data_IF_795106098505
#
_entry.id   IF_795106098505
#
_cell.length_a   1.000
_cell.length_b   1.000
_cell.length_c   1.000
_cell.angle_alpha   90.00
_cell.angle_beta   90.00
_cell.angle_gamma   90.00
#
_symmetry.space_group_name_H-M   'P 1'
#
loop_
_entity.id
_entity.type
_entity.pdbx_description
1 polymer ?
#
# COMPACT_ATOMS: atom_id res chain seq x y z
N UNK A 1 40.21 24.78 14.56
CA UNK A 1 39.37 23.72 14.04
C UNK A 1 38.63 22.99 15.01
N UNK A 2 37.37 23.39 15.42
CA UNK A 2 36.30 22.49 16.28
C UNK A 2 34.92 23.08 16.47
N UNK A 3 34.41 23.59 14.89
CA UNK A 3 32.85 23.88 15.50
C UNK A 3 31.89 22.53 16.39
N UNK A 4 31.53 22.74 17.38
CA UNK A 4 30.56 22.21 17.89
C UNK A 4 29.55 22.72 17.82
N UNK A 5 28.76 21.45 16.60
CA UNK A 5 27.28 22.38 16.04
C UNK A 5 26.35 21.67 17.15
N UNK A 6 26.30 22.52 18.08
CA UNK A 6 24.85 21.75 19.23
C UNK A 6 23.50 21.80 18.43
N UNK A 7 23.36 20.57 18.11
CA UNK A 7 21.89 19.95 17.36
C UNK A 7 20.59 21.22 17.65
N UNK A 8 19.72 21.98 16.87
CA UNK A 8 18.91 22.73 17.60
C UNK A 8 17.36 22.36 17.95
N UNK A 9 17.26 21.44 18.02
CA UNK A 9 16.35 20.43 18.26
C UNK A 9 16.10 19.40 19.53
N UNK A 10 17.54 19.49 20.23
CA UNK A 10 17.58 19.11 21.80
C UNK A 10 17.27 19.47 23.01
N UNK A 11 16.74 20.58 22.78
CA UNK A 11 15.84 21.87 24.00
C UNK A 11 14.82 21.84 23.68
N UNK A 12 13.86 21.12 22.66
CA UNK A 12 11.90 20.65 23.07
C UNK A 12 12.08 19.49 23.30
N UNK A 13 12.82 18.43 24.03
CA UNK A 13 12.19 17.66 24.01
C UNK A 13 12.81 17.73 26.00
N UNK A 14 13.53 18.37 26.36
CA UNK A 14 13.90 18.67 27.73
C UNK A 14 12.68 19.64 28.54
N UNK A 15 11.24 19.86 28.31
CA UNK A 15 10.57 20.74 28.86
C UNK A 15 9.69 19.85 29.09
N UNK A 16 9.73 18.79 29.37
CA UNK A 16 8.42 17.74 30.01
C UNK A 16 8.17 18.56 31.64
N UNK A 17 7.76 19.09 32.41
CA UNK A 17 7.99 19.01 33.60
C UNK A 17 7.40 17.36 34.64
N UNK A 18 8.74 17.62 34.90
CA UNK A 18 8.98 16.15 35.97
C UNK A 18 7.54 16.74 36.85
N UNK A 19 6.33 16.25 37.02
CA UNK A 19 5.40 16.42 38.23
C UNK A 19 5.66 15.92 39.28
N UNK A 20 6.42 16.01 40.30
CA UNK A 20 6.60 15.71 41.33
C UNK A 20 4.79 15.39 41.81
N UNK A 21 4.74 14.32 42.30
CA UNK A 21 3.58 13.78 42.72
C UNK A 21 2.67 13.23 42.09
N UNK A 22 2.44 11.89 41.87
CA UNK A 22 1.72 10.82 41.31
C UNK A 22 2.36 9.84 42.31
N UNK A 23 2.67 9.79 43.31
CA UNK A 23 2.64 8.25 44.30
C UNK A 23 0.93 7.90 43.88
N UNK A 24 0.59 6.62 43.05
CA UNK A 24 -0.78 6.39 43.20
C UNK A 24 -0.92 5.38 44.61
N UNK A 25 -1.70 5.89 45.42
CA UNK A 25 -2.59 5.54 46.19
C UNK A 25 -3.96 5.12 45.31
N UNK A 26 -3.48 3.97 44.92
CA UNK A 26 -4.64 3.04 44.72
C UNK A 26 -3.92 1.44 44.80
N UNK A 27 -4.02 1.07 45.89
CA UNK A 27 -3.76 -0.10 46.36
C UNK A 27 -4.37 -0.65 47.46
N UNK A 28 -5.73 -0.34 47.66
CA UNK A 28 -6.43 -0.72 48.71
C UNK A 28 -6.00 -2.09 49.56
N UNK A 29 -5.91 -2.51 50.89
CA UNK A 29 -6.09 -3.72 51.39
C UNK A 29 -5.74 -5.21 50.94
N UNK A 30 -4.22 -5.55 51.24
CA UNK A 30 -3.61 -6.40 51.27
C UNK A 30 -2.47 -7.21 51.48
N UNK A 31 -2.45 -6.10 52.70
CA UNK A 31 -1.48 -5.89 53.89
C UNK A 31 -1.74 -6.96 55.07
N UNK A 32 -2.75 -7.63 55.09
CA UNK A 32 -3.19 -8.23 56.47
C UNK A 32 -3.00 -9.83 56.63
N UNK A 33 -3.37 -10.62 55.97
CA UNK A 33 -3.19 -12.25 55.64
C UNK A 33 -1.61 -12.45 55.45
N UNK A 34 -0.84 -12.06 55.46
CA UNK A 34 0.17 -12.24 55.55
C UNK A 34 1.16 -11.66 57.28
N UNK A 35 0.30 -11.39 57.64
CA UNK A 35 0.92 -11.11 59.52
C UNK A 35 0.44 -12.18 60.39
N UNK A 36 1.09 -12.57 61.14
CA UNK A 36 0.85 -13.07 62.17
C UNK A 36 -0.14 -12.38 63.14
N UNK A 37 -1.25 -13.49 63.44
CA UNK A 37 -2.28 -12.93 63.93
C UNK A 37 -2.00 -13.28 65.59
N UNK A 38 -2.22 -11.91 66.54
CA UNK A 38 -2.62 -12.07 67.97
C UNK A 38 -3.55 -13.88 68.02
N UNK A 39 -2.69 -14.45 68.48
CA UNK A 39 -2.91 -15.51 69.42
C UNK A 39 -2.32 -16.98 68.95
N UNK A 40 -2.34 -16.81 67.42
CA UNK A 40 -1.40 -17.80 66.74
C UNK A 40 -0.35 -18.23 67.55
N UNK A 41 0.07 -19.75 67.22
CA UNK A 41 0.93 -20.23 66.82
C UNK A 41 1.95 -20.47 65.94
N UNK A 42 2.92 -20.53 66.16
CA UNK A 42 4.05 -20.29 64.96
C UNK A 42 4.31 -21.09 63.60
N UNK A 43 3.73 -22.39 64.84
CA UNK A 43 3.20 -23.78 64.30
C UNK A 43 1.67 -23.46 62.96
N UNK A 44 0.72 -22.65 63.71
CA UNK A 44 -0.09 -22.17 62.73
C UNK A 44 -0.20 -21.52 61.67
N UNK A 45 0.77 -20.17 62.07
CA UNK A 45 1.07 -18.94 61.14
C UNK A 45 1.75 -19.90 60.01
N UNK A 46 2.63 -20.59 60.01
CA UNK A 46 3.80 -21.33 58.53
C UNK A 46 3.10 -22.45 58.26
N UNK A 47 2.17 -23.12 58.16
CA UNK A 47 0.76 -23.93 58.02
C UNK A 47 -0.05 -22.80 57.16
N UNK A 48 -0.79 -21.89 57.30
CA UNK A 48 -1.73 -20.69 56.47
C UNK A 48 -0.35 -19.84 55.71
N UNK A 49 1.19 -19.74 55.62
CA UNK A 49 1.73 -19.09 54.65
C UNK A 49 2.03 -20.14 53.93
N UNK A 50 2.33 -21.18 54.26
CA UNK A 50 2.61 -21.96 53.01
C UNK A 50 1.47 -22.90 52.22
N UNK A 51 -0.01 -22.69 52.96
CA UNK A 51 -1.22 -22.71 52.22
C UNK A 51 -1.58 -21.68 51.06
N UNK A 52 -0.93 -20.60 51.36
CA UNK A 52 -1.05 -19.27 50.74
C UNK A 52 0.11 -18.83 49.26
N UNK A 53 1.51 -19.65 49.95
CA UNK A 53 1.93 -19.55 48.83
C UNK A 53 1.77 -20.47 47.64
N UNK A 54 1.60 -21.73 47.95
CA UNK A 54 0.89 -22.70 47.32
C UNK A 54 0.00 -22.37 46.08
N UNK A 55 -1.18 -21.57 46.84
CA UNK A 55 -2.46 -21.23 46.17
C UNK A 55 -1.82 -19.91 45.36
N UNK A 56 -1.23 -19.09 45.85
CA UNK A 56 -0.70 -18.17 45.04
C UNK A 56 0.30 -18.83 43.53
N UNK A 57 0.90 -19.66 43.89
CA UNK A 57 1.51 -20.22 43.00
C UNK A 57 0.59 -21.13 41.79
N UNK A 58 -0.69 -21.97 41.98
CA UNK A 58 -1.66 -22.92 41.44
C UNK A 58 -2.35 -21.54 40.70
N UNK A 59 -2.34 -20.35 41.22
CA UNK A 59 -3.33 -19.13 40.27
C UNK A 59 -1.94 -18.45 39.22
N UNK A 60 -0.90 -18.43 39.44
CA UNK A 60 -0.10 -18.21 38.49
C UNK A 60 0.49 -18.94 37.13
N UNK A 61 0.03 -20.36 37.34
CA UNK A 61 0.34 -21.17 36.96
C UNK A 61 -0.80 -21.47 36.02
N UNK A 62 -2.33 -20.92 36.43
CA UNK A 62 -3.78 -20.64 35.72
C UNK A 62 -3.25 -19.82 34.74
N UNK A 63 -3.01 -18.92 35.14
CA UNK A 63 -2.81 -17.23 34.35
C UNK A 63 -1.58 -17.41 32.96
N UNK A 64 -0.78 -18.24 32.96
CA UNK A 64 0.56 -18.79 32.32
C UNK A 64 -0.11 -19.59 31.74
N UNK A 65 -1.02 -20.65 31.79
CA UNK A 65 -1.93 -21.52 30.76
C UNK A 65 -3.15 -20.09 30.11
N UNK A 66 -3.18 -19.92 30.48
CA UNK A 66 -4.37 -18.66 29.94
C UNK A 66 -3.60 -18.06 28.73
N UNK A 67 -2.56 -17.13 29.39
CA UNK A 67 -1.72 -16.00 28.55
C UNK A 67 -1.23 -16.87 27.73
N UNK A 68 -0.77 -18.35 27.55
CA UNK A 68 -0.34 -18.93 26.51
C UNK A 68 -1.37 -19.38 25.82
N UNK A 69 -2.01 -20.22 25.79
CA UNK A 69 -3.81 -20.38 25.12
C UNK A 69 -4.09 -18.79 24.41
N UNK A 70 -4.10 -17.90 24.73
CA UNK A 70 -4.79 -16.76 23.94
C UNK A 70 -3.51 -16.22 23.12
N UNK A 71 -2.17 -16.27 23.68
CA UNK A 71 -1.41 -15.88 22.32
C UNK A 71 -1.10 -17.02 21.19
N UNK A 72 -1.42 -18.38 21.58
CA UNK A 72 -1.41 -19.39 20.54
C UNK A 72 -2.90 -19.49 19.82
N UNK A 73 -3.65 -18.74 19.84
CA UNK A 73 -4.62 -18.51 19.43
C UNK A 73 -5.06 -17.60 18.43
N UNK A 74 -3.89 -16.21 19.11
CA UNK A 74 -3.78 -14.85 18.43
C UNK A 74 -2.64 -15.00 16.84
N UNK A 75 -1.83 -15.91 17.51
CA UNK A 75 -0.85 -16.82 15.98
C UNK A 75 -1.53 -17.50 15.55
N UNK A 76 -2.98 -18.11 15.62
CA UNK A 76 -4.06 -18.89 14.35
C UNK A 76 -4.32 -17.68 14.08
N UNK A 77 -4.70 -16.80 14.54
CA UNK A 77 -5.40 -16.02 14.08
C UNK A 77 -5.18 -15.31 13.06
N UNK A 78 -3.57 -14.82 13.33
CA UNK A 78 -2.97 -14.24 12.32
C UNK A 78 -2.27 -14.79 10.50
N UNK A 79 -1.63 -16.16 11.32
CA UNK A 79 -1.31 -17.26 10.20
C UNK A 79 -2.80 -17.49 9.53
N UNK A 80 -4.14 -17.58 10.08
CA UNK A 80 -5.12 -17.11 8.84
C UNK A 80 -5.63 -16.24 8.05
N UNK A 81 -5.62 -15.25 8.54
CA UNK A 81 -5.67 -13.80 8.00
C UNK A 81 -4.48 -13.56 7.23
N UNK A 82 -3.10 -14.21 7.09
CA UNK A 82 -1.74 -14.10 6.39
C UNK A 82 -1.96 -15.56 5.32
N UNK A 83 -2.89 -16.15 5.43
CA UNK A 83 -3.54 -17.36 4.61
C UNK A 83 -4.31 -16.38 3.55
N UNK A 84 -5.39 -16.14 4.15
CA UNK A 84 -6.14 -15.62 3.46
C UNK A 84 -5.40 -14.31 2.53
N UNK A 85 -4.84 -13.18 2.86
CA UNK A 85 -4.21 -12.44 2.81
C UNK A 85 -3.53 -13.00 1.19
N UNK A 86 -2.97 -14.01 1.52
CA UNK A 86 -2.46 -14.68 0.26
C UNK A 86 -2.80 -15.57 -1.09
N UNK A 87 -4.08 -15.87 -0.37
CA UNK A 87 -4.71 -16.76 -0.95
C UNK A 87 -5.96 -15.82 -1.96
N UNK A 88 -6.22 -14.35 -1.29
CA UNK A 88 -7.37 -13.65 -2.04
C UNK A 88 -6.15 -12.60 -2.01
N UNK A 89 -6.01 -11.55 -3.08
CA UNK A 89 -5.37 -10.55 -3.19
C UNK A 89 -5.92 -9.59 -3.50
N UNK A 90 -6.88 -9.92 -2.56
CA UNK A 90 -7.87 -8.68 -2.56
C UNK A 90 -8.65 -8.73 -0.95
N UNK A 91 -7.80 -8.48 0.14
CA UNK A 91 -8.73 -7.76 0.91
C UNK A 91 -9.17 -6.48 1.25
N UNK A 92 -10.40 -6.23 0.51
CA UNK A 92 -11.57 -5.39 0.50
C UNK A 92 -12.73 -6.13 2.17
N UNK A 93 -11.42 -6.37 3.37
CA UNK A 93 -12.69 -6.69 4.58
C UNK A 93 -13.09 -5.56 4.76
N UNK A 94 -14.62 -5.37 4.47
CA UNK A 94 -15.44 -4.78 4.91
C UNK A 94 -15.79 -5.29 6.72
N UNK A 95 -14.87 -4.95 7.55
CA UNK A 95 -14.73 -4.60 9.27
C UNK A 95 -14.76 -3.69 9.62
N UNK A 96 -16.30 -3.15 9.44
CA UNK A 96 -16.49 -1.99 10.02
C UNK A 96 -17.12 -2.07 11.95
N UNK A 97 -16.21 -1.95 12.58
CA UNK A 97 -15.98 -1.76 14.03
C UNK A 97 -15.04 -1.15 14.23
N UNK A 98 -14.72 0.17 15.05
CA UNK A 98 -13.96 0.75 15.93
C UNK A 98 -13.58 1.85 15.22
N UNK A 99 -14.26 2.80 16.37
CA UNK A 99 -14.18 4.41 16.37
C UNK A 99 -12.76 5.08 16.68
N UNK A 100 -12.51 5.71 15.51
CA UNK A 100 -11.55 6.91 15.47
C UNK A 100 -9.97 5.94 15.15
N UNK A 101 -9.63 4.72 15.26
CA UNK A 101 -8.70 4.27 14.32
C UNK A 101 -8.74 3.77 13.34
N UNK A 102 -9.99 3.20 12.97
CA UNK A 102 -10.72 3.32 11.77
C UNK A 102 -10.28 4.26 10.36
N UNK A 103 -10.86 5.37 11.09
CA UNK A 103 -10.50 6.31 9.98
C UNK A 103 -9.26 6.06 9.06
N UNK A 104 -7.99 6.39 9.69
CA UNK A 104 -7.11 5.93 9.30
C UNK A 104 -6.48 4.93 8.61
N UNK A 105 -6.79 4.06 8.83
CA UNK A 105 -6.52 2.65 8.22
C UNK A 105 -7.90 2.45 7.14
N UNK A 106 -8.92 2.99 6.84
CA UNK A 106 -9.92 3.50 5.78
C UNK A 106 -9.01 4.17 4.86
N UNK A 107 -8.25 5.46 5.09
CA UNK A 107 -7.54 5.73 4.13
C UNK A 107 -6.21 5.44 3.56
N UNK A 108 -5.51 4.71 4.38
CA UNK A 108 -4.53 3.70 4.23
C UNK A 108 -4.96 2.51 3.18
N UNK A 109 -5.91 1.96 2.99
CA UNK A 109 -6.93 0.67 2.58
C UNK A 109 -6.96 1.39 0.88
N UNK A 110 -7.49 2.46 1.18
CA UNK A 110 -8.12 3.18 -0.20
C UNK A 110 -6.89 3.92 -0.42
N UNK A 111 -5.64 4.29 -0.21
CA UNK A 111 -4.68 4.66 -0.59
C UNK A 111 -3.85 3.56 -1.48
N UNK A 112 -3.99 2.55 -0.58
CA UNK A 112 -3.60 1.22 -1.06
C UNK A 112 -4.17 0.57 -2.73
N UNK A 113 -5.40 0.88 -2.20
CA UNK A 113 -6.69 0.54 -3.76
C UNK A 113 -6.00 1.21 -4.61
N UNK A 114 -6.03 2.82 -4.50
CA UNK A 114 -5.90 3.81 -5.78
C UNK A 114 -4.31 3.24 -6.72
N UNK A 115 -3.54 2.81 -5.47
CA UNK A 115 -2.33 2.71 -5.48
C UNK A 115 -1.94 1.50 -6.57
N UNK A 116 -2.79 0.33 -6.41
CA UNK A 116 -2.75 -0.89 -7.11
C UNK A 116 -3.27 -0.31 -8.42
N UNK A 117 -4.22 -0.26 -8.61
CA UNK A 117 -4.96 0.35 -9.91
C UNK A 117 -4.19 0.98 -10.57
N UNK A 118 -3.53 1.68 -10.31
CA UNK A 118 -2.64 2.94 -11.21
C UNK A 118 -1.56 2.43 -11.57
N UNK A 119 -0.57 1.57 -11.04
CA UNK A 119 0.45 1.18 -11.09
C UNK A 119 0.56 -0.13 -12.41
N UNK A 120 -0.94 -1.02 -12.15
CA UNK A 120 -1.65 -1.83 -12.91
C UNK A 120 -1.80 -1.07 -14.33
N UNK A 121 -3.11 0.16 -14.39
CA UNK A 121 -3.00 1.03 -15.53
C UNK A 121 -1.73 1.58 -16.15
N UNK A 122 -0.95 2.19 -15.33
CA UNK A 122 0.76 2.71 -15.99
C UNK A 122 1.28 1.32 -16.55
N UNK A 123 1.24 0.20 -16.20
CA UNK A 123 2.11 -0.88 -16.85
C UNK A 123 1.40 -1.40 -18.12
N UNK A 124 0.03 -0.89 -18.15
CA UNK A 124 -0.88 -1.70 -19.72
C UNK A 124 -1.03 -0.21 -19.98
N UNK A 125 0.03 0.88 -20.16
CA UNK A 125 -0.27 1.82 -20.71
C UNK A 125 -1.70 2.70 -20.63
N UNK A 126 -2.75 2.48 -19.43
CA UNK A 126 -4.06 2.54 -19.42
C UNK A 126 -4.30 3.60 -18.36
N UNK A 127 -3.59 4.58 -18.23
CA UNK A 127 -3.25 5.28 -17.10
C UNK A 127 -4.55 6.12 -16.85
N UNK A 128 -5.68 6.87 -18.01
CA UNK A 128 -6.41 7.43 -18.18
C UNK A 128 -7.59 6.47 -17.37
N UNK A 129 -7.83 5.31 -18.32
CA UNK A 129 -8.98 4.49 -17.79
C UNK A 129 -8.40 3.89 -16.02
N UNK A 130 -7.45 3.63 -15.61
CA UNK A 130 -7.24 3.09 -14.18
C UNK A 130 -7.26 4.70 -13.05
N UNK A 131 -7.11 5.55 -13.65
CA UNK A 131 -7.24 6.71 -13.08
C UNK A 131 -8.89 6.93 -12.42
N UNK A 132 -10.01 6.72 -13.86
CA UNK A 132 -11.63 6.26 -13.66
C UNK A 132 -11.55 5.82 -12.49
N UNK A 133 -11.35 4.35 -12.36
CA UNK A 133 -11.29 3.22 -11.72
C UNK A 133 -11.23 3.56 -10.11
N UNK A 134 -9.96 4.18 -9.90
CA UNK A 134 -9.41 4.63 -9.02
C UNK A 134 -10.31 5.98 -8.07
N UNK A 135 -10.32 6.49 -8.58
CA UNK A 135 -10.86 8.15 -7.96
C UNK A 135 -12.22 7.86 -8.43
N UNK A 136 -12.78 7.75 -9.56
CA UNK A 136 -14.08 7.68 -9.75
C UNK A 136 -15.27 6.84 -9.15
N UNK A 137 -14.88 5.75 -9.01
CA UNK A 137 -15.43 4.64 -8.60
C UNK A 137 -14.82 3.98 -7.30
N UNK A 138 -16.05 3.07 -6.81
CA UNK A 138 -15.64 2.22 -5.30
C UNK A 138 -15.71 0.84 -5.79
N UNK A 139 -14.82 0.67 -6.66
CA UNK A 139 -14.07 -0.93 -7.59
C UNK A 139 -13.10 -1.15 -6.50
N UNK A 140 -13.55 -2.78 -6.27
CA UNK A 140 -12.38 -3.09 -5.88
C UNK A 140 -11.09 -3.53 -6.54
N UNK A 141 -9.94 -3.53 -6.09
CA UNK A 141 -8.47 -3.12 -6.94
C UNK A 141 -8.41 -4.53 -7.66
N UNK A 142 -9.14 -5.72 -7.33
CA UNK A 142 -8.75 -7.14 -8.32
C UNK A 142 -10.32 -6.41 -9.20
N UNK A 143 -10.64 -6.37 -9.42
CA UNK A 143 -12.62 -5.84 -10.11
C UNK A 143 -11.74 -4.75 -10.97
N UNK A 144 -11.06 -3.76 -10.55
CA UNK A 144 -10.65 -2.99 -11.61
C UNK A 144 -9.67 -3.12 -12.66
N UNK A 145 -8.76 -4.11 -11.87
CA UNK A 145 -7.29 -4.55 -12.26
C UNK A 145 -7.89 -5.94 -14.04
N UNK A 146 -9.45 -6.48 -13.36
CA UNK A 146 -9.61 -7.52 -14.42
C UNK A 146 -10.29 -6.54 -15.90
N UNK A 147 -10.98 -5.73 -15.30
CA UNK A 147 -11.08 -4.91 -16.33
C UNK A 147 -10.31 -3.80 -17.26
N UNK A 148 -9.40 -3.60 -16.61
CA UNK A 148 -8.37 -2.69 -17.30
C UNK A 148 -7.62 -3.96 -18.23
N UNK A 149 -7.51 -5.02 -17.90
CA UNK A 149 -6.87 -6.27 -19.09
C UNK A 149 -7.93 -6.63 -19.68
N UNK A 150 -9.09 -6.60 -19.49
CA UNK A 150 -10.17 -6.85 -20.48
C UNK A 150 -10.25 -5.64 -21.89
N UNK A 151 -10.06 -4.69 -20.95
CA UNK A 151 -10.18 -3.93 -21.65
C UNK A 151 -8.77 -3.74 -23.11
N UNK A 152 -7.60 -3.84 -22.29
CA UNK A 152 -6.10 -4.03 -23.17
C UNK A 152 -6.54 -5.36 -24.28
N UNK A 153 -6.76 -6.26 -24.08
CA UNK A 153 -7.20 -7.29 -25.03
C UNK A 153 -8.12 -6.76 -26.04
N UNK A 154 -9.25 -6.24 -25.45
CA UNK A 154 -10.40 -5.36 -26.66
C UNK A 154 -10.31 -4.12 -27.15
N UNK A 155 -9.06 -3.80 -26.67
CA UNK A 155 -7.93 -3.05 -27.93
C UNK A 155 -7.94 -3.48 -29.31
N UNK A 156 -8.27 -2.65 -30.45
CA UNK A 156 -7.67 -2.55 -31.24
C UNK A 156 -6.00 -2.65 -31.40
N UNK A 157 -5.21 -3.96 -31.73
CA UNK A 157 -4.25 -3.45 -31.84
C UNK A 157 -3.53 -1.98 -32.46
N UNK A 158 -3.48 -1.05 -31.57
CA UNK A 158 -3.20 0.52 -32.01
C UNK A 158 -2.10 0.31 -32.20
N UNK A 159 -1.14 0.96 -33.24
CA UNK A 159 0.26 0.96 -33.35
C UNK A 159 0.72 1.95 -32.23
N UNK A 160 1.39 1.48 -31.07
CA UNK A 160 1.80 2.01 -30.22
C UNK A 160 2.46 3.07 -31.08
N UNK A 161 1.91 4.51 -30.78
CA UNK A 161 2.41 5.62 -30.77
C UNK A 161 3.78 6.08 -30.74
N UNK A 162 5.24 4.96 -30.94
CA UNK A 162 5.97 5.18 -31.55
C UNK A 162 6.82 5.73 -32.88
N UNK A 163 6.44 7.28 -32.57
CA UNK A 163 7.12 7.95 -33.53
C UNK A 163 8.47 7.91 -33.78
N UNK A 164 8.73 7.01 -34.49
CA UNK A 164 10.31 5.99 -33.84
C UNK A 164 10.65 7.11 -35.13
N UNK A 165 12.06 7.28 -35.23
CA UNK A 165 12.94 8.27 -36.12
C UNK A 165 13.03 7.90 -37.21
N UNK A 166 12.79 6.19 -37.68
CA UNK A 166 12.37 6.10 -39.26
C UNK A 166 11.07 6.59 -39.72
N UNK A 167 10.04 6.44 -38.89
CA UNK A 167 8.96 6.96 -39.58
C UNK A 167 8.92 8.33 -39.80
N UNK A 168 9.56 9.16 -38.87
CA UNK A 168 9.89 10.88 -38.92
C UNK A 168 11.12 11.29 -40.39
N UNK A 169 11.82 10.43 -40.05
CA UNK A 169 12.89 10.27 -40.94
C UNK A 169 12.28 9.69 -42.65
N UNK A 170 11.15 9.10 -42.57
CA UNK A 170 10.46 9.10 -43.78
C UNK A 170 9.96 9.82 -44.61
N UNK A 171 9.42 10.56 -43.86
CA UNK A 171 8.55 11.70 -44.21
C UNK A 171 9.70 12.84 -44.65
N UNK A 172 11.10 12.72 -44.33
CA UNK A 172 11.98 14.12 -44.87
C UNK A 172 13.11 13.06 -45.50
N UNK A 173 12.37 14.15 -47.31
CA UNK A 173 12.85 13.90 -47.91
C UNK A 173 13.95 14.62 -48.14
N UNK A 174 15.20 13.64 -47.94
CA UNK A 174 16.86 14.43 -47.81
C UNK A 174 17.11 14.23 -49.71
N UNK A 175 17.27 15.99 -50.12
CA UNK A 175 17.53 15.84 -51.52
C UNK A 175 19.30 15.02 -51.79
N UNK A 176 19.49 13.80 -52.91
CA UNK A 176 20.70 13.89 -53.01
C UNK A 176 21.48 15.24 -53.57
N UNK A 177 22.20 14.64 -52.39
CA UNK A 177 23.84 15.73 -52.53
C UNK A 177 24.72 15.47 -54.02
N UNK A 178 23.98 16.23 -54.77
CA UNK A 178 24.65 15.97 -56.24
C UNK A 178 24.27 16.17 -57.58
N UNK A 179 22.84 15.76 -57.24
CA UNK A 179 22.10 15.94 -58.03
C UNK A 179 21.62 17.22 -58.18
N UNK A 180 22.28 19.05 -59.36
CA UNK A 180 21.78 19.55 -59.20
C UNK A 180 20.42 20.04 -59.24
N UNK A 181 19.77 21.04 -58.51
CA UNK A 181 18.34 20.96 -57.98
C UNK A 181 17.22 20.70 -58.81
N UNK A 182 17.20 19.76 -59.26
CA UNK A 182 15.41 19.52 -59.62
C UNK A 182 14.60 19.85 -58.90
N UNK A 183 13.94 21.24 -58.34
CA UNK A 183 12.96 21.39 -57.80
C UNK A 183 12.11 20.33 -58.58
N UNK A 184 10.66 20.03 -57.90
CA UNK A 184 10.07 19.31 -58.57
C UNK A 184 9.35 20.63 -59.47
N UNK A 185 9.38 20.57 -60.54
CA UNK A 185 9.37 21.03 -61.86
C UNK A 185 7.64 21.76 -62.21
N UNK A 186 6.89 22.09 -61.98
CA UNK A 186 5.23 21.93 -61.51
C UNK A 186 5.15 21.09 -63.28
N UNK A 187 4.24 20.31 -63.35
CA UNK A 187 4.11 19.59 -64.40
C UNK A 187 3.85 20.46 -65.56
N UNK A 188 4.58 20.97 -66.45
CA UNK A 188 3.85 21.68 -67.83
C UNK A 188 2.40 21.28 -68.44
N UNK A 189 2.05 22.21 -69.26
CA UNK A 189 0.51 21.77 -69.48
C UNK A 189 0.70 20.96 -70.41
N UNK A 190 1.58 20.47 -71.37
CA UNK A 190 1.78 19.36 -72.49
C UNK A 190 1.74 17.97 -71.44
N UNK A 191 2.71 17.64 -70.49
CA UNK A 191 2.91 16.85 -69.36
C UNK A 191 1.38 16.38 -68.87
N UNK A 192 0.37 17.62 -68.56
CA UNK A 192 -0.65 17.09 -67.66
C UNK A 192 -1.99 16.75 -68.48
N UNK A 193 -1.63 16.89 -70.14
CA UNK A 193 -1.90 16.73 -71.47
C UNK A 193 -1.56 15.28 -71.39
N UNK A 194 -0.55 14.86 -71.68
CA UNK A 194 -0.22 13.68 -71.72
C UNK A 194 -1.04 12.57 -70.58
N UNK A 195 -0.64 13.17 -69.55
CA UNK A 195 -1.26 12.56 -67.69
C UNK A 195 -2.83 12.34 -67.80
N UNK A 196 -3.32 13.02 -68.67
CA UNK A 196 -4.87 12.81 -68.97
C UNK A 196 -5.39 11.92 -70.16
N UNK A 197 -4.57 12.09 -71.02
CA UNK A 197 -4.37 11.06 -72.21
C UNK A 197 -4.29 9.50 -71.79
N UNK A 198 -3.46 9.40 -70.63
CA UNK A 198 -3.21 7.71 -70.27
C UNK A 198 -4.19 7.55 -69.36
N UNK A 199 -4.98 8.53 -68.46
CA UNK A 199 -5.39 8.36 -67.46
C UNK A 199 -7.00 7.84 -68.34
N UNK A 200 -7.44 8.46 -69.45
CA UNK A 200 -8.41 8.26 -70.43
C UNK A 200 -8.27 6.45 -71.43
N UNK A 201 -6.81 6.32 -71.46
CA UNK A 201 -6.87 4.99 -72.27
C UNK A 201 -6.73 3.85 -71.03
N UNK A 202 -6.44 4.20 -69.87
CA UNK A 202 -6.46 2.73 -68.69
C UNK A 202 -4.78 2.65 -68.56
N UNK A 203 -4.04 3.51 -69.16
CA UNK A 203 -2.54 3.00 -68.94
C UNK A 203 -1.97 3.63 -67.31
N UNK A 204 -2.78 3.59 -66.24
CA UNK A 204 -2.58 4.18 -65.24
C UNK A 204 -2.46 3.28 -64.18
#
# INVERSE_FOLDING_TARGET
>A
MKSKILAPFASFLSNAPRAAGARIEEGGGDDDERKQREGESDEDYAKRMEDLDEKERAEQEEKEKEAAARRAEEEREREEAEQRAAAEGDDDSEDDDGDDATASAARQRERVRCARIMAHGIKLGRARQAGVFAFDTKMSSRAAIAALNAGAEDAPAQPRRASSLSSRMASTSIPSAGAGGVTPKAPTLAEQIVQAGKKRRGEA
#
